data_IF_365843886910
#
_entry.id   IF_365843886910
#
_cell.length_a   1.000
_cell.length_b   1.000
_cell.length_c   1.000
_cell.angle_alpha   90.00
_cell.angle_beta   90.00
_cell.angle_gamma   90.00
#
_symmetry.space_group_name_H-M   'P 1'
#
loop_
_entity.id
_entity.type
_entity.pdbx_description
1 polymer ?
#
# COMPACT_ATOMS: atom_id res chain seq x y z
N UNK A 1 -16.05 8.62 -11.42
CA UNK A 1 -15.54 8.37 -9.88
C UNK A 1 -16.35 8.24 -8.72
N UNK A 2 -16.20 7.73 -7.82
CA UNK A 2 -16.25 7.28 -6.61
C UNK A 2 -16.08 8.60 -5.43
N UNK A 3 -17.52 8.58 -4.97
CA UNK A 3 -17.30 9.80 -4.00
C UNK A 3 -16.74 9.08 -2.65
N UNK A 4 -15.88 9.91 -2.23
CA UNK A 4 -15.95 9.29 -0.44
C UNK A 4 -16.39 10.52 0.81
N UNK A 5 -17.55 11.42 0.68
CA UNK A 5 -18.46 11.49 0.85
C UNK A 5 -19.20 10.56 2.00
N UNK A 6 -19.41 11.02 3.55
CA UNK A 6 -19.47 10.17 4.26
C UNK A 6 -18.78 8.61 4.44
N UNK A 7 -17.84 8.47 3.40
CA UNK A 7 -16.86 6.96 3.92
C UNK A 7 -16.43 7.25 5.00
N UNK A 8 -16.01 5.71 5.49
CA UNK A 8 -15.21 5.45 6.87
C UNK A 8 -13.80 4.76 5.97
N UNK A 9 -12.79 5.72 6.45
CA UNK A 9 -11.68 5.34 6.11
C UNK A 9 -10.47 4.94 6.93
N UNK A 10 -9.86 3.66 6.86
CA UNK A 10 -8.36 3.72 7.86
C UNK A 10 -7.74 3.49 7.44
N UNK A 11 -6.39 4.61 7.76
CA UNK A 11 -4.96 4.35 7.63
C UNK A 11 -3.89 4.07 8.59
N UNK A 12 -3.08 3.03 8.11
CA UNK A 12 -2.12 2.88 9.05
C UNK A 12 -1.01 3.38 8.84
N UNK A 13 -0.31 3.57 10.00
CA UNK A 13 0.73 4.80 10.04
C UNK A 13 0.59 6.34 9.59
N UNK A 14 -0.81 6.14 10.00
CA UNK A 14 -1.35 7.98 9.21
C UNK A 14 -1.12 9.33 10.34
N UNK A 15 -0.12 9.14 11.13
CA UNK A 15 0.03 10.07 11.65
C UNK A 15 1.47 11.40 11.44
N UNK A 16 2.00 10.63 10.57
CA UNK A 16 3.05 11.40 9.34
C UNK A 16 2.97 11.12 8.31
N UNK A 17 3.74 11.75 6.93
CA UNK A 17 4.57 11.52 6.03
C UNK A 17 3.32 11.19 4.62
N UNK A 18 2.98 10.48 4.93
CA UNK A 18 2.31 9.75 3.21
C UNK A 18 0.81 9.25 3.45
N UNK A 19 0.84 8.83 4.67
CA UNK A 19 -0.14 8.07 5.69
C UNK A 19 -1.34 9.39 6.14
N UNK A 20 -0.46 10.66 6.65
CA UNK A 20 -0.90 11.74 7.22
C UNK A 20 -1.83 12.58 6.04
N UNK A 21 -1.22 12.78 4.80
CA UNK A 21 -1.38 13.49 3.61
C UNK A 21 -2.68 12.93 3.01
N UNK A 22 -2.60 11.68 3.03
CA UNK A 22 -3.87 11.19 2.64
C UNK A 22 -4.83 11.01 3.66
N UNK A 23 -4.55 10.82 4.85
CA UNK A 23 -5.98 11.17 5.69
C UNK A 23 -6.25 12.47 5.39
N UNK A 24 -5.74 13.89 5.28
CA UNK A 24 -5.90 14.86 4.93
C UNK A 24 -6.73 15.00 3.80
N UNK A 25 -6.32 14.16 2.45
CA UNK A 25 -7.14 14.35 1.65
C UNK A 25 -8.31 13.77 1.62
N UNK A 26 -8.00 12.33 2.02
CA UNK A 26 -9.95 11.71 1.91
C UNK A 26 -10.40 12.31 3.12
N UNK A 27 -10.01 13.29 4.07
CA UNK A 27 -10.83 14.26 5.32
C UNK A 27 -11.52 15.67 4.45
N UNK A 28 -10.58 16.01 3.40
CA UNK A 28 -11.58 16.89 2.41
C UNK A 28 -12.29 16.41 1.53
N UNK A 29 -12.55 15.54 1.05
CA UNK A 29 -13.30 14.45 0.40
C UNK A 29 -14.46 14.63 1.24
N UNK A 30 -14.63 15.16 2.52
CA UNK A 30 -15.63 14.29 3.02
C UNK A 30 -16.17 13.17 4.00
N UNK A 31 -14.87 12.32 3.65
CA UNK A 31 -14.56 11.02 4.89
C UNK A 31 -14.26 11.07 6.11
N UNK A 32 -14.76 10.15 6.76
CA UNK A 32 -14.46 10.06 8.41
C UNK A 32 -13.24 9.19 8.35
N UNK A 33 -11.88 9.20 9.37
CA UNK A 33 -11.17 9.20 9.20
C UNK A 33 -10.53 8.24 10.21
N UNK A 34 -9.90 7.19 10.48
CA UNK A 34 -9.67 6.29 11.48
C UNK A 34 -7.72 6.26 11.17
N UNK A 35 -6.90 6.82 11.77
CA UNK A 35 -5.30 7.09 11.72
C UNK A 35 -4.70 6.00 12.69
N UNK A 36 -4.12 5.12 12.53
CA UNK A 36 -3.55 4.23 13.36
C UNK A 36 -1.80 4.09 13.51
N UNK A 37 -1.33 4.20 14.54
CA UNK A 37 0.30 3.96 14.46
C UNK A 37 0.78 4.01 16.54
N UNK A 38 1.87 3.48 16.55
CA UNK A 38 2.18 3.20 17.64
C UNK A 38 2.43 4.07 18.45
N UNK A 39 3.32 5.51 18.21
CA UNK A 39 3.01 6.58 19.44
C UNK A 39 2.03 7.40 19.61
N UNK A 40 1.40 7.26 20.51
CA UNK A 40 0.01 7.75 21.27
C UNK A 40 0.16 9.45 20.99
N UNK A 41 1.60 9.72 21.62
CA UNK A 41 1.89 11.40 21.04
C UNK A 41 1.47 12.08 19.60
N UNK A 42 1.89 11.62 18.82
CA UNK A 42 2.01 11.26 17.28
C UNK A 42 0.37 11.94 16.75
N UNK A 43 -0.21 10.41 17.22
CA UNK A 43 -1.57 10.39 16.72
C UNK A 43 -2.46 11.41 17.20
N UNK A 44 -1.87 11.61 18.86
CA UNK A 44 -3.15 12.94 19.17
C UNK A 44 -3.11 14.39 18.40
N UNK A 45 -1.50 14.79 18.32
CA UNK A 45 -1.22 16.08 17.05
C UNK A 45 -1.39 15.86 15.97
N UNK A 46 -1.68 14.87 14.94
CA UNK A 46 -2.33 14.40 13.86
C UNK A 46 -4.02 14.74 14.04
N UNK A 47 -4.16 13.98 14.54
CA UNK A 47 -5.90 14.35 14.79
C UNK A 47 -6.17 15.57 15.35
N UNK A 48 -5.28 16.20 16.19
CA UNK A 48 -5.52 17.67 16.47
C UNK A 48 -5.44 18.52 15.01
N UNK A 49 -4.44 18.15 14.53
CA UNK A 49 -4.02 18.65 13.32
C UNK A 49 -5.32 18.66 12.11
N UNK A 50 -6.01 17.78 12.18
CA UNK A 50 -7.26 17.57 10.78
C UNK A 50 -8.16 17.49 11.24
N UNK A 51 -8.80 17.75 12.57
CA UNK A 51 -10.09 18.61 13.32
C UNK A 51 -9.84 19.60 13.16
N UNK A 52 -8.59 20.89 13.32
CA UNK A 52 -9.06 22.17 12.85
C UNK A 52 -8.69 22.41 11.44
N UNK A 53 -8.90 21.44 10.44
CA UNK A 53 -9.29 21.80 8.76
C UNK A 53 -10.75 21.20 9.00
N UNK A 54 -11.27 21.23 9.57
CA UNK A 54 -12.76 20.53 10.11
C UNK A 54 -13.17 18.51 9.10
N UNK A 55 -11.46 18.16 9.74
CA UNK A 55 -11.86 16.96 9.37
C UNK A 55 -12.26 15.88 10.48
N UNK A 56 -13.40 15.02 10.39
CA UNK A 56 -13.71 13.87 11.14
C UNK A 56 -12.70 12.94 11.86
N UNK A 57 -12.07 13.04 12.04
CA UNK A 57 -10.76 12.26 12.70
C UNK A 57 -10.84 11.32 13.76
N UNK A 58 -10.19 10.53 13.99
CA UNK A 58 -10.09 9.77 15.16
C UNK A 58 -8.89 8.54 15.38
N UNK A 59 -8.41 8.17 16.23
CA UNK A 59 -7.22 7.23 16.25
C UNK A 59 -7.11 6.43 17.34
N UNK A 60 -6.77 5.48 16.99
CA UNK A 60 -6.12 4.21 17.36
C UNK A 60 -4.63 4.15 17.84
N UNK A 61 -4.11 3.71 18.94
CA UNK A 61 -2.47 2.87 19.03
C UNK A 61 -2.35 1.85 18.46
N UNK A 62 -1.62 1.32 17.43
CA UNK A 62 -1.18 0.20 16.64
C UNK A 62 -0.45 -0.33 16.61
N UNK A 63 0.30 -1.19 16.32
CA UNK A 63 1.35 -1.90 16.06
C UNK A 63 0.88 -2.91 15.06
N UNK A 64 1.69 -2.70 14.07
CA UNK A 64 0.76 -3.20 12.57
C UNK A 64 2.02 -4.80 12.97
N UNK A 65 2.83 -4.84 13.39
CA UNK A 65 3.39 -6.28 13.63
C UNK A 65 2.83 -7.23 14.84
N UNK A 66 1.95 -6.13 15.69
CA UNK A 66 0.77 -7.66 16.14
C UNK A 66 -0.56 -7.60 15.92
N UNK A 67 -0.79 -9.27 15.48
CA UNK A 67 -2.36 -9.18 15.00
C UNK A 67 -3.39 -9.10 15.87
N UNK A 68 -3.02 -8.83 17.09
CA UNK A 68 -4.23 -8.45 18.21
C UNK A 68 -4.51 -6.96 18.06
N UNK A 69 -3.17 -5.89 17.52
CA UNK A 69 -3.37 -4.93 17.49
C UNK A 69 -3.95 -4.07 16.57
N UNK A 70 -3.79 -5.21 15.13
CA UNK A 70 -4.76 -4.58 13.91
C UNK A 70 -5.87 -5.77 13.75
N UNK A 71 -6.47 -6.27 14.73
CA UNK A 71 -8.01 -6.96 15.33
C UNK A 71 -8.64 -6.00 16.07
N UNK A 72 -8.06 -4.94 17.04
CA UNK A 72 -8.30 -4.24 17.77
C UNK A 72 -8.94 -2.79 17.21
N UNK A 73 -7.38 -2.28 16.17
CA UNK A 73 -8.10 -1.48 15.09
C UNK A 73 -9.56 -2.18 14.14
N UNK A 74 -9.50 -2.77 13.65
CA UNK A 74 -10.55 -3.60 12.52
C UNK A 74 -11.86 -3.07 13.77
N UNK A 75 -12.35 -3.72 15.03
CA UNK A 75 -13.38 -3.54 16.28
C UNK A 75 -13.09 -2.14 16.21
N UNK A 76 -12.39 -1.39 16.68
CA UNK A 76 -12.81 0.47 17.00
C UNK A 76 -13.07 0.79 15.99
N UNK A 77 -12.31 0.39 14.28
CA UNK A 77 -13.28 0.89 13.06
C UNK A 77 -14.54 0.86 12.38
N UNK A 78 -15.14 -0.65 12.69
CA UNK A 78 -16.32 -0.77 12.98
C UNK A 78 -17.39 -0.55 13.75
N UNK A 79 -17.03 -0.54 15.12
CA UNK A 79 -17.94 -0.04 15.96
C UNK A 79 -18.06 1.57 16.10
N UNK A 80 -16.95 2.27 15.48
CA UNK A 80 -17.35 3.75 15.18
C UNK A 80 -17.71 4.26 14.14
N UNK A 81 -17.67 3.64 13.13
CA UNK A 81 -18.12 3.35 11.78
C UNK A 81 -19.38 3.18 11.02
N UNK A 82 -19.73 1.95 11.68
CA UNK A 82 -20.73 0.72 11.04
C UNK A 82 -19.97 0.03 10.24
N UNK A 83 -19.23 0.59 9.58
CA UNK A 83 -18.43 0.16 8.16
C UNK A 83 -17.39 0.49 7.58
N UNK A 84 -16.74 -0.14 7.27
CA UNK A 84 -15.30 0.58 6.32
C UNK A 84 -15.14 0.37 5.20
N UNK A 85 -14.77 1.74 4.90
CA UNK A 85 -15.33 1.35 3.10
C UNK A 85 -13.74 1.57 2.56
N UNK A 86 -12.89 2.05 3.08
CA UNK A 86 -11.13 1.80 2.88
C UNK A 86 -10.03 1.89 3.90
N UNK A 87 -9.24 0.74 3.30
CA UNK A 87 -8.15 0.39 4.46
C UNK A 87 -6.84 1.32 3.80
N UNK A 88 -6.28 1.69 3.96
CA UNK A 88 -4.85 1.97 3.62
C UNK A 88 -3.83 1.72 4.27
N UNK A 89 -3.16 0.45 3.88
CA UNK A 89 -2.00 -0.44 4.89
C UNK A 89 -1.17 1.01 4.12
N UNK A 90 -0.14 1.94 5.06
CA UNK A 90 0.46 2.74 4.60
C UNK A 90 1.72 2.72 5.23
N UNK A 91 1.20 1.77 6.99
CA UNK A 91 2.74 1.54 7.73
C UNK A 91 4.03 1.16 6.84
N UNK A 92 4.73 1.57 7.25
CA UNK A 92 6.27 1.31 6.76
C UNK A 92 7.73 2.25 7.61
N UNK A 93 8.80 1.19 7.55
CA UNK A 93 10.13 1.18 7.88
C UNK A 93 10.91 1.56 6.74
N UNK A 94 11.71 2.51 7.20
CA UNK A 94 13.50 1.99 5.84
C UNK A 94 14.41 0.71 6.75
N UNK A 95 14.76 0.36 6.06
CA UNK A 95 16.01 -0.58 6.09
C UNK A 95 17.32 0.30 6.19
N UNK A 96 18.23 -0.62 7.42
CA UNK A 96 18.87 0.10 7.15
C UNK A 96 20.22 0.10 5.67
N UNK A 97 21.25 1.41 5.71
CA UNK A 97 21.18 1.40 4.20
C UNK A 97 22.65 0.47 4.32
N UNK A 98 22.65 -1.02 4.14
CA UNK A 98 23.98 -1.33 3.92
C UNK A 98 23.54 -2.40 3.21
N UNK A 99 25.12 -2.95 2.31
CA UNK A 99 25.18 -4.05 1.39
C UNK A 99 24.35 -5.34 1.98
N UNK A 100 24.05 -6.19 0.80
CA UNK A 100 23.26 -8.00 1.58
C UNK A 100 24.01 -8.73 2.38
N UNK A 101 25.48 -8.45 2.39
CA UNK A 101 26.29 -8.63 2.92
C UNK A 101 26.97 -8.36 4.50
N UNK A 102 26.75 -7.13 4.93
CA UNK A 102 26.65 -6.55 5.74
C UNK A 102 25.35 -6.17 6.70
N UNK A 103 24.30 -7.14 6.26
CA UNK A 103 23.03 -6.08 6.79
C UNK A 103 22.58 -7.49 7.66
N UNK A 104 22.19 -7.30 8.74
CA UNK A 104 22.24 -8.36 9.98
C UNK A 104 20.58 -8.63 9.66
N UNK A 105 20.51 -10.27 9.86
CA UNK A 105 19.21 -10.74 10.20
C UNK A 105 18.14 -9.84 10.65
N UNK A 106 18.51 -9.60 11.99
CA UNK A 106 17.36 -8.90 12.28
C UNK A 106 16.52 -7.53 12.23
N UNK A 107 17.74 -6.76 11.57
CA UNK A 107 17.06 -5.43 10.95
C UNK A 107 16.45 -5.84 9.72
N UNK A 108 16.49 -7.13 8.91
CA UNK A 108 15.86 -7.88 7.53
C UNK A 108 14.37 -8.29 8.51
N UNK A 109 14.18 -8.98 9.33
CA UNK A 109 12.93 -9.33 9.86
C UNK A 109 12.34 -7.89 10.86
N UNK A 110 12.63 -7.31 10.87
CA UNK A 110 12.36 -6.45 11.55
C UNK A 110 11.58 -5.18 10.20
N UNK A 111 12.46 -5.06 9.10
CA UNK A 111 12.12 -4.32 8.20
C UNK A 111 10.59 -4.97 7.48
N UNK A 112 10.75 -6.42 7.03
CA UNK A 112 9.52 -7.39 6.58
C UNK A 112 8.74 -7.47 7.56
N UNK A 113 8.31 -7.36 8.90
CA UNK A 113 7.61 -7.78 9.91
C UNK A 113 6.77 -6.36 9.69
N UNK A 114 7.35 -5.17 9.46
CA UNK A 114 6.61 -4.06 9.74
C UNK A 114 5.84 -3.62 7.84
N UNK A 115 6.86 -3.46 7.13
CA UNK A 115 6.45 -3.55 5.57
C UNK A 115 5.78 -4.36 4.68
N UNK A 116 5.85 -5.72 5.38
CA UNK A 116 4.97 -7.02 4.72
C UNK A 116 4.02 -7.79 5.59
N UNK A 117 4.64 -8.05 6.94
CA UNK A 117 3.59 -8.73 7.00
C UNK A 117 2.54 -7.80 7.91
N UNK A 118 2.87 -6.86 8.33
CA UNK A 118 1.85 -5.75 8.99
C UNK A 118 1.00 -5.53 8.11
N UNK A 119 1.41 -5.02 6.84
CA UNK A 119 0.36 -5.18 5.96
C UNK A 119 -0.68 -6.20 5.08
N UNK A 120 0.25 -7.71 5.46
CA UNK A 120 -0.36 -8.88 5.08
C UNK A 120 -1.44 -9.06 5.90
N UNK A 121 -1.29 -8.84 7.38
CA UNK A 121 -2.14 -8.66 8.84
C UNK A 121 -3.62 -7.73 8.29
N UNK A 122 -3.05 -6.83 7.97
CA UNK A 122 -3.97 -5.58 7.49
C UNK A 122 -5.07 -6.04 6.48
N UNK A 123 -4.75 -6.46 5.45
CA UNK A 123 -5.42 -7.22 4.08
C UNK A 123 -6.00 -8.73 4.64
N UNK A 124 -5.49 -9.04 5.65
CA UNK A 124 -6.54 -10.46 5.93
C UNK A 124 -7.44 -10.43 6.82
N UNK A 125 -7.40 -9.35 7.96
CA UNK A 125 -7.89 -9.50 9.03
C UNK A 125 -9.78 -8.14 8.28
N UNK A 126 -9.17 -7.08 8.02
CA UNK A 126 -9.69 -6.19 7.13
C UNK A 126 -10.55 -6.86 5.87
N UNK A 127 -9.90 -7.21 4.55
CA UNK A 127 -10.36 -7.95 3.88
C UNK A 127 -11.61 -8.74 4.03
N UNK A 128 -11.20 -9.56 5.06
CA UNK A 128 -12.78 -10.58 5.65
C UNK A 128 -13.60 -9.81 6.38
N UNK A 129 -13.29 -8.96 7.08
CA UNK A 129 -14.42 -8.30 7.23
C UNK A 129 -15.33 -7.32 6.24
N UNK A 130 -14.71 -6.69 5.41
CA UNK A 130 -15.42 -5.98 4.08
C UNK A 130 -16.31 -7.11 3.14
N UNK A 131 -15.43 -8.41 2.98
CA UNK A 131 -16.24 -9.50 2.34
C UNK A 131 -17.41 -9.46 3.08
N UNK A 132 -17.13 -9.89 4.63
CA UNK A 132 -19.05 -10.16 5.36
C UNK A 132 -19.72 -8.62 5.43
N UNK A 133 -18.94 -7.70 5.44
CA UNK A 133 -19.65 -6.27 5.07
C UNK A 133 -20.80 -6.50 3.58
N UNK A 134 -20.04 -7.04 2.32
CA UNK A 134 -21.01 -7.07 1.42
C UNK A 134 -21.00 -6.07 0.68
N UNK A 135 -20.49 -4.66 0.82
CA UNK A 135 -20.43 -3.42 0.40
C UNK A 135 -19.36 -3.10 -0.30
N UNK A 136 -19.50 -1.79 -1.08
CA UNK A 136 -18.25 -1.54 -2.07
C UNK A 136 -17.33 -1.11 -1.35
N UNK A 137 -15.90 -1.80 -1.24
CA UNK A 137 -14.59 -1.35 -0.86
C UNK A 137 -13.76 -0.91 -1.12
N UNK A 138 -12.91 -0.71 -0.40
CA UNK A 138 -11.29 -0.65 -1.63
C UNK A 138 -10.13 -0.79 -0.58
N UNK A 139 -9.13 -1.95 -0.74
CA UNK A 139 -7.99 -2.07 0.12
C UNK A 139 -6.49 -2.21 -0.93
N UNK A 140 -5.96 -0.54 0.12
CA UNK A 140 -4.94 -0.05 -0.49
C UNK A 140 -3.70 -0.55 -0.41
N UNK A 141 -2.65 -1.32 -0.61
CA UNK A 141 -1.31 -1.08 0.10
C UNK A 141 -0.39 0.09 -0.53
N UNK A 142 0.42 0.31 0.33
CA UNK A 142 1.60 1.56 -0.08
C UNK A 142 2.93 1.04 -0.30
N UNK A 143 2.96 0.24 -1.39
CA UNK A 143 4.44 -0.14 -2.37
C UNK A 143 5.82 1.43 -2.45
N UNK A 144 6.06 0.89 -3.38
CA UNK A 144 7.52 1.92 -3.65
C UNK A 144 7.14 1.85 -5.28
N UNK A 145 8.09 3.20 -5.98
CA UNK A 145 8.39 2.45 -6.81
C UNK A 145 9.71 1.08 -6.97
N UNK A 146 10.20 1.00 -6.11
CA UNK A 146 11.23 0.13 -5.42
C UNK A 146 10.47 -1.51 -5.93
N UNK A 147 9.23 -1.30 -5.75
CA UNK A 147 8.37 -2.45 -5.82
C UNK A 147 8.52 -3.26 -7.59
N UNK A 148 8.92 -2.16 -8.26
CA UNK A 148 9.28 -2.80 -9.75
C UNK A 148 10.79 -2.59 -10.29
N UNK A 149 11.28 -1.59 -9.55
CA UNK A 149 12.89 -1.62 -10.07
C UNK A 149 14.01 -1.16 -8.84
N UNK A 150 15.24 -1.26 -8.86
CA UNK A 150 16.12 -0.95 -8.15
C UNK A 150 17.12 0.73 -8.81
N UNK A 151 16.53 1.49 -7.73
CA UNK A 151 17.35 2.63 -8.15
C UNK A 151 18.58 3.68 -7.32
N UNK A 152 18.38 2.97 -5.50
CA UNK A 152 19.20 3.00 -4.67
C UNK A 152 19.94 1.98 -4.20
N UNK A 153 21.42 1.81 -4.42
CA UNK A 153 22.66 1.40 -3.70
C UNK A 153 22.30 0.85 -2.28
N UNK A 154 22.64 -0.06 -1.49
CA UNK A 154 22.35 -0.73 -0.40
C UNK A 154 20.80 -0.80 -0.13
N UNK A 155 20.02 -0.19 -0.61
CA UNK A 155 18.36 -0.59 -0.03
C UNK A 155 18.08 -1.61 -0.43
N UNK A 156 18.09 -3.17 -0.43
CA UNK A 156 17.62 -4.39 -0.82
C UNK A 156 17.12 -4.89 0.06
N UNK A 157 17.36 -4.49 1.07
CA UNK A 157 16.33 -5.34 2.11
C UNK A 157 14.49 -4.31 2.02
N UNK A 158 14.99 -3.22 1.85
CA UNK A 158 13.60 -2.44 1.77
C UNK A 158 12.73 -3.02 0.62
N UNK A 159 13.65 -2.60 -0.86
CA UNK A 159 13.23 -3.31 -1.96
C UNK A 159 12.36 -4.13 -2.24
N UNK A 160 13.09 -5.56 -1.67
CA UNK A 160 12.74 -6.81 -1.40
C UNK A 160 11.43 -6.91 -0.77
N UNK A 161 11.30 -5.93 0.81
CA UNK A 161 9.84 -6.24 0.94
C UNK A 161 8.77 -5.38 0.49
N UNK A 162 9.17 -4.05 -0.49
CA UNK A 162 8.23 -3.84 -1.30
C UNK A 162 7.75 -4.26 -2.37
N UNK A 163 8.79 -5.07 -3.11
CA UNK A 163 8.15 -6.38 -4.04
C UNK A 163 7.48 -7.26 -3.36
N UNK A 164 7.42 -7.64 -2.60
CA UNK A 164 6.58 -8.71 -1.55
C UNK A 164 5.67 -8.06 -1.38
N UNK A 165 5.17 -7.08 -1.06
CA UNK A 165 4.38 -6.23 -1.43
C UNK A 165 3.35 -5.90 -2.30
N UNK A 166 3.79 -6.02 -3.58
CA UNK A 166 3.32 -6.15 -4.73
C UNK A 166 2.68 -7.38 -5.20
N UNK A 167 3.35 -8.40 -5.13
CA UNK A 167 3.14 -9.75 -5.30
C UNK A 167 1.86 -10.07 -4.34
N UNK A 168 2.00 -10.01 -3.12
CA UNK A 168 0.68 -9.57 -2.42
C UNK A 168 -0.61 -8.94 -2.86
N UNK A 169 -0.62 -7.69 -3.13
CA UNK A 169 -1.74 -7.19 -3.74
C UNK A 169 -1.93 -7.55 -4.96
N UNK A 170 -1.27 -8.52 -6.21
CA UNK A 170 -1.72 -9.35 -7.29
C UNK A 170 -2.18 -10.31 -6.91
N UNK A 171 -2.11 -11.01 -5.87
CA UNK A 171 -2.85 -11.94 -5.36
C UNK A 171 -4.27 -11.71 -5.29
N UNK A 172 -3.76 -10.57 -4.02
CA UNK A 172 -5.14 -9.96 -3.16
C UNK A 172 -6.67 -9.88 -4.34
N UNK A 173 -5.78 -9.04 -5.85
CA UNK A 173 -7.19 -8.95 -6.79
C UNK A 173 -7.59 -10.05 -7.20
N UNK A 174 -6.66 -11.82 -7.30
CA UNK A 174 -7.83 -12.95 -7.72
C UNK A 174 -8.55 -13.26 -6.72
N UNK A 175 -8.50 -13.00 -5.71
CA UNK A 175 -9.19 -13.62 -4.55
C UNK A 175 -9.79 -13.09 -3.92
N UNK A 176 -9.84 -11.36 -3.71
CA UNK A 176 -11.37 -10.33 -3.15
C UNK A 176 -12.62 -10.47 -4.16
N UNK A 177 -13.43 -10.25 -4.06
CA UNK A 177 -15.12 -10.51 -4.63
C UNK A 177 -14.80 -9.00 -5.49
N UNK A 178 -15.55 -8.47 -7.35
CA UNK A 178 -15.58 -7.62 -7.79
C UNK A 178 -15.53 -6.24 -6.98
N UNK A 179 -16.55 -6.29 -5.88
CA UNK A 179 -17.01 -5.24 -5.03
C UNK A 179 -16.16 -4.67 -4.25
N UNK A 180 -14.79 -5.03 -4.22
CA UNK A 180 -13.66 -4.63 -3.53
C UNK A 180 -12.80 -4.20 -4.26
N UNK A 181 -12.42 -2.79 -4.60
CA UNK A 181 -10.94 -2.54 -5.25
C UNK A 181 -9.83 -2.72 -4.52
N UNK A 182 -9.23 -3.66 -5.35
CA UNK A 182 -7.13 -3.92 -4.73
C UNK A 182 -6.18 -3.23 -5.43
N UNK A 183 -5.76 -2.25 -4.82
CA UNK A 183 -4.91 -1.35 -5.33
C UNK A 183 -3.69 -1.54 -4.65
N UNK A 184 -2.08 -1.08 -5.10
CA UNK A 184 -0.66 -0.55 -4.68
C UNK A 184 -0.56 1.05 -5.06
N UNK A 185 -0.63 2.09 -4.19
CA UNK A 185 0.05 2.71 -3.90
C UNK A 185 1.26 2.99 -4.01
N UNK A 186 1.86 3.75 -5.37
CA UNK A 186 3.32 3.58 -5.70
C UNK A 186 4.18 4.79 -5.70
N UNK A 187 4.74 5.29 -4.65
CA UNK A 187 5.36 6.69 -4.50
C UNK A 187 6.21 6.51 -5.04
N UNK A 188 7.32 7.62 -5.66
CA UNK A 188 8.17 7.52 -6.19
C UNK A 188 9.68 8.35 -4.74
N UNK A 189 9.95 9.15 -4.99
CA UNK A 189 10.66 10.04 -3.97
C UNK A 189 9.84 10.82 -3.18
N UNK A 190 9.29 10.63 -1.93
CA UNK A 190 8.38 11.77 -1.02
C UNK A 190 9.31 12.02 -0.43
N UNK A 191 8.89 13.31 0.20
CA UNK A 191 9.63 13.94 1.67
C UNK A 191 9.00 13.71 2.35
N UNK A 192 9.38 13.01 3.60
CA UNK A 192 8.85 12.49 4.70
C UNK A 192 9.91 12.41 5.66
N UNK A 193 9.66 12.37 6.99
CA UNK A 193 10.43 11.68 7.86
C UNK A 193 11.07 10.59 7.99
N UNK A 194 10.62 9.66 7.04
CA UNK A 194 11.54 8.50 6.95
C UNK A 194 13.24 9.11 6.20
N UNK A 195 13.14 10.90 5.85
CA UNK A 195 14.62 10.53 5.16
C UNK A 195 14.62 11.64 6.16
N UNK A 196 16.17 12.13 6.41
CA UNK A 196 17.04 13.34 7.03
C UNK A 196 16.52 14.28 6.39
N UNK A 197 16.53 15.83 7.06
CA UNK A 197 15.96 16.80 7.02
C UNK A 197 15.91 17.47 5.40
N UNK A 198 17.69 17.39 4.93
CA UNK A 198 18.31 17.82 3.55
C UNK A 198 17.84 17.15 2.47
N UNK A 199 17.78 15.57 2.58
CA UNK A 199 17.15 14.83 1.80
C UNK A 199 16.19 14.55 0.96
N UNK A 200 14.75 15.14 2.60
CA UNK A 200 13.50 14.94 2.30
C UNK A 200 13.09 16.20 1.60
N UNK A 201 13.83 17.24 1.97
CA UNK A 201 13.51 18.43 1.36
C UNK A 201 13.49 18.33 -0.68
N UNK A 202 14.31 17.35 -0.79
CA UNK A 202 14.05 17.21 -2.46
C UNK A 202 12.99 16.54 -3.17
N UNK A 203 12.63 15.79 -2.34
CA UNK A 203 11.42 14.78 -3.04
C UNK A 203 9.92 15.97 -3.18
N UNK A 204 9.10 14.88 -3.90
CA UNK A 204 7.77 15.67 -3.70
C UNK A 204 7.34 15.64 -2.25
N UNK A 205 6.47 16.78 -1.98
CA UNK A 205 5.82 17.14 -1.19
C UNK A 205 4.33 15.69 -0.81
N UNK A 206 4.62 15.48 0.74
CA UNK A 206 3.70 14.63 1.09
C UNK A 206 1.70 15.03 0.49
N UNK A 207 1.90 16.04 0.71
CA UNK A 207 0.48 16.58 0.67
C UNK A 207 -0.03 16.56 -1.37
N UNK A 208 1.44 16.93 -1.92
CA UNK A 208 1.28 17.04 -3.35
C UNK A 208 1.04 15.57 -3.65
N UNK A 209 1.84 14.70 -3.50
CA UNK A 209 1.82 12.99 -3.21
C UNK A 209 -0.02 12.95 -3.51
N UNK A 210 -0.64 13.27 -2.13
CA UNK A 210 -1.78 13.01 -2.32
C UNK A 210 -2.69 13.62 -3.25
N UNK A 211 -2.68 15.06 -3.42
CA UNK A 211 -3.63 15.34 -4.96
C UNK A 211 -3.20 14.51 -6.19
N UNK A 212 -1.84 14.07 -6.24
CA UNK A 212 -2.04 13.25 -7.87
C UNK A 212 -2.32 11.85 -7.54
N UNK A 213 -2.57 11.31 -6.57
CA UNK A 213 -2.68 9.50 -6.14
C UNK A 213 -4.36 9.79 -6.01
N UNK A 214 -5.13 10.41 -5.18
CA UNK A 214 -6.31 10.76 -5.00
C UNK A 214 -7.78 10.07 -5.89
N UNK A 215 -7.36 11.02 -7.26
CA UNK A 215 -8.17 11.12 -8.42
C UNK A 215 -8.42 9.33 -8.60
N UNK A 216 -6.94 8.84 -8.88
CA UNK A 216 -6.57 7.06 -8.89
C UNK A 216 -7.55 6.25 -7.99
N UNK A 217 -7.26 6.93 -7.35
CA UNK A 217 -8.03 5.72 -5.77
C UNK A 217 -9.73 5.98 -5.74
N UNK A 218 -10.10 7.39 -6.41
CA UNK A 218 -11.15 7.61 -6.54
C UNK A 218 -11.97 6.94 -8.11
N UNK A 219 -11.00 6.23 -8.87
CA UNK A 219 -11.12 5.26 -9.99
C UNK A 219 -11.15 4.57 -9.96
N UNK A 220 -10.64 3.66 -8.70
CA UNK A 220 -10.16 2.03 -8.08
C UNK A 220 -9.24 1.45 -9.07
N UNK A 221 -8.18 2.59 -9.32
CA UNK A 221 -7.23 2.25 -10.33
C UNK A 221 -6.31 0.94 -9.51
N UNK A 222 -5.86 0.18 -10.34
CA UNK A 222 -5.02 -1.01 -9.59
C UNK A 222 -3.75 -0.83 -9.36
N UNK A 223 -3.22 0.62 -9.89
CA UNK A 223 -1.80 1.11 -9.36
C UNK A 223 -1.79 2.75 -9.40
N UNK A 224 -1.99 3.18 -8.53
CA UNK A 224 -1.82 4.63 -8.09
C UNK A 224 -0.82 5.84 -8.13
N UNK A 225 0.17 6.04 -9.31
CA UNK A 225 1.11 6.16 -9.18
C UNK A 225 1.25 8.30 -9.17
N UNK A 226 2.73 8.12 -8.91
CA UNK A 226 3.10 9.44 -9.12
C UNK A 226 3.58 10.65 -9.59
N UNK A 227 5.30 9.55 -9.73
CA UNK A 227 6.25 10.11 -10.99
C UNK A 227 6.60 9.29 -11.56
N UNK A 228 6.32 10.11 -13.07
CA UNK A 228 6.25 9.37 -14.67
C UNK A 228 7.42 9.20 -15.08
N UNK A 229 8.70 9.77 -14.50
CA UNK A 229 9.72 8.77 -14.92
C UNK A 229 9.81 7.55 -14.47
N UNK A 230 9.23 6.77 -13.55
CA UNK A 230 9.57 5.74 -13.07
C UNK A 230 9.20 4.62 -14.30
N UNK A 231 8.36 5.19 -15.41
CA UNK A 231 7.75 4.32 -16.77
C UNK A 231 9.00 3.79 -17.69
N UNK A 232 10.25 5.24 -17.55
CA UNK A 232 11.10 4.19 -18.20
C UNK A 232 11.98 3.12 -17.69
N UNK A 233 12.10 3.53 -16.05
CA UNK A 233 12.65 2.18 -15.60
C UNK A 233 11.87 0.90 -15.20
N UNK A 234 10.33 1.06 -15.85
CA UNK A 234 9.87 -0.16 -15.35
C UNK A 234 10.17 -0.54 -16.97
N UNK A 235 10.09 -0.30 -17.63
CA UNK A 235 9.92 -0.96 -18.83
C UNK A 235 11.11 -1.33 -19.43
N UNK A 236 12.47 -0.64 -19.14
CA UNK A 236 14.00 -1.15 -19.51
C UNK A 236 13.90 -3.07 -19.13
N UNK A 237 13.28 -3.00 -17.58
CA UNK A 237 13.03 -4.30 -17.05
C UNK A 237 12.08 -5.18 -17.65
N UNK A 238 10.87 -4.98 -17.99
CA UNK A 238 10.56 -6.05 -19.05
C UNK A 238 10.88 -6.32 -20.24
N UNK A 239 11.58 -5.28 -21.07
CA UNK A 239 12.15 -5.19 -22.32
C UNK A 239 13.46 -5.92 -22.37
N UNK A 240 14.17 -6.08 -21.15
CA UNK A 240 15.56 -6.95 -20.65
C UNK A 240 14.80 -8.68 -20.26
N UNK A 241 13.70 -8.67 -19.91
CA UNK A 241 12.43 -9.74 -19.52
C UNK A 241 12.38 -10.00 -21.19
N UNK A 242 11.60 -10.07 -21.71
CA UNK A 242 10.76 -10.30 -23.15
C UNK A 242 11.97 -10.28 -24.11
N UNK A 243 13.33 -9.73 -24.16
CA UNK A 243 14.15 -10.34 -25.39
C UNK A 243 14.79 -11.54 -24.75
N UNK A 244 15.04 -12.01 -23.32
CA UNK A 244 15.54 -13.05 -23.27
C UNK A 244 14.16 -14.40 -23.35
N UNK A 245 13.27 -13.86 -23.19
CA UNK A 245 12.10 -15.06 -23.81
C UNK A 245 11.91 -14.90 -25.30
N UNK A 246 12.09 -13.27 -26.46
CA UNK A 246 12.27 -14.22 -27.36
C UNK A 246 13.39 -14.64 -27.74
N UNK A 247 14.85 -14.97 -27.33
CA UNK A 247 16.15 -15.71 -27.86
C UNK A 247 15.67 -17.29 -27.28
N UNK A 248 15.60 -17.53 -26.11
CA UNK A 248 15.77 -19.10 -25.46
C UNK A 248 14.25 -19.63 -25.49
N UNK A 249 12.85 -18.65 -25.33
CA UNK A 249 11.92 -19.40 -25.18
C UNK A 249 10.59 -18.51 -26.06
N UNK A 250 10.97 -18.49 -27.45
CA UNK A 250 9.74 -17.73 -28.29
C UNK A 250 8.76 -18.46 -28.98
N UNK A 251 7.51 -17.97 -28.93
CA UNK A 251 6.24 -18.23 -28.95
C UNK A 251 6.49 -19.06 -30.04
N UNK A 252 5.15 -20.66 -29.75
CA UNK A 252 4.79 -21.40 -30.91
C UNK A 252 3.52 -21.82 -31.06
N UNK A 253 3.19 -22.39 -32.04
CA UNK A 253 1.56 -22.63 -31.96
C UNK A 253 1.66 -23.89 -30.89
N UNK A 254 0.28 -24.11 -29.62
CA UNK A 254 0.58 -25.14 -28.92
C UNK A 254 1.30 -24.15 -27.75
N UNK A 255 2.32 -23.39 -27.31
CA UNK A 255 3.02 -23.32 -26.19
C UNK A 255 1.81 -23.27 -25.07
N UNK A 256 1.25 -22.74 -25.25
CA UNK A 256 -0.09 -22.71 -23.85
C UNK A 256 -0.23 -24.04 -23.20
N UNK A 257 0.24 -25.36 -23.61
CA UNK A 257 0.30 -27.06 -22.90
C UNK A 257 0.47 -26.58 -21.46
N UNK A 258 1.28 -25.99 -21.13
CA UNK A 258 2.03 -25.38 -19.80
C UNK A 258 1.68 -24.61 -19.06
N UNK A 259 0.64 -24.03 -19.73
CA UNK A 259 -0.04 -22.42 -18.94
C UNK A 259 -1.18 -22.98 -17.95
N UNK A 260 -0.92 -22.29 -17.07
CA UNK A 260 -1.74 -22.78 -15.67
C UNK A 260 -2.79 -22.48 -15.74
N UNK A 261 -3.23 -21.00 -16.22
CA UNK A 261 -4.33 -20.17 -16.49
C UNK A 261 -4.79 -20.87 -17.26
N UNK A 262 -4.40 -21.26 -18.39
CA UNK A 262 -4.99 -21.95 -19.38
C UNK A 262 -5.67 -23.32 -18.98
N UNK A 263 -4.96 -23.84 -18.06
CA UNK A 263 -5.21 -25.17 -17.91
C UNK A 263 -6.59 -25.40 -16.70
N UNK A 264 -6.18 -24.11 -16.00
CA UNK A 264 -7.41 -23.67 -15.05
C UNK A 264 -8.53 -23.39 -15.68
N UNK A 265 -8.48 -23.06 -16.64
CA UNK A 265 -10.25 -22.41 -17.51
C UNK A 265 -10.64 -23.37 -18.20
N UNK A 266 -9.52 -24.47 -18.49
CA UNK A 266 -10.33 -25.70 -19.40
C UNK A 266 -10.87 -26.79 -18.39
N UNK A 267 -10.61 -26.53 -16.84
CA UNK A 267 -11.22 -27.44 -15.77
C UNK A 267 -12.16 -26.78 -15.03
N UNK A 268 -12.78 -25.51 -15.25
CA UNK A 268 -13.79 -25.11 -14.92
C UNK A 268 -15.16 -26.22 -15.80
N UNK A 269 -15.79 -26.50 -14.45
CA UNK A 269 -17.10 -27.31 -15.20
C UNK A 269 -18.26 -26.19 -15.65
N UNK A 270 -18.75 -26.02 -16.96
CA UNK A 270 -19.76 -25.51 -17.05
C UNK A 270 -20.61 -25.16 -16.28
#
# INVERSE_FOLDING_TARGET
>A
MRSFEHSSVVITGGATGIGFALAKAFGKEGARVMIAEPRQHRLEGAVASLREEGINAVWLTCDVTKSEDIEALADSAWSEFGAVDVLINNAGIKAPNRPVTELDMEDLHAVFDVNFFGMWRGAAIFGKRMVEQGSRASLYSVGSELSFFSSVPNATAYMASKHAVLGMVEGLREEMPDFIDVGLIVPGFVGTEMHAKPVASLGMSADQFAEVVMPQIKNGERFAVSHAFNIEHITERYEAISKVYETYAPRYEGDDEFDVKAMMARRKPG
#
